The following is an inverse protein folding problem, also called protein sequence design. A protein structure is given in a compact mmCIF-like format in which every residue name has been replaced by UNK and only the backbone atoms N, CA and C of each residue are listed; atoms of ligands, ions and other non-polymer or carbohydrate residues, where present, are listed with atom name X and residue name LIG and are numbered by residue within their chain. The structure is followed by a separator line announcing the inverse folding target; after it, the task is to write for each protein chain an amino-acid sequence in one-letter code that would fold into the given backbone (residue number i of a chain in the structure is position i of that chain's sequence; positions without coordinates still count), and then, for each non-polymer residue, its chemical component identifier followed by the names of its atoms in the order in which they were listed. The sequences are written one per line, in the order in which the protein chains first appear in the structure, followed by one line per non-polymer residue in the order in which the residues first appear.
data_IF_007648511369
#
_entry.id   IF_007648511369
#
_cell.length_a   1.000
_cell.length_b   1.000
_cell.length_c   1.000
_cell.angle_alpha   90.00
_cell.angle_beta   90.00
_cell.angle_gamma   90.00
#
_symmetry.space_group_name_H-M   'P 1'
#
loop_
_entity.id
_entity.type
_entity.pdbx_description
1 polymer ?
#
# COMPACT_ATOMS: atom_id res chain seq x y z
N UNK A 1 -3.79 18.21 -1.52
CA UNK A 1 -2.32 18.30 -1.57
C UNK A 1 -2.19 16.98 -2.30
N UNK A 2 -1.37 16.95 -3.37
CA UNK A 2 -0.73 15.33 -3.56
C UNK A 2 0.93 15.66 -2.87
N UNK A 3 1.45 14.42 -2.61
CA UNK A 3 3.15 13.99 -2.32
C UNK A 3 3.47 12.82 -3.45
N UNK A 4 4.19 13.14 -4.06
CA UNK A 4 4.63 12.15 -4.90
C UNK A 4 6.22 11.74 -3.86
N UNK A 5 6.81 10.57 -4.11
CA UNK A 5 8.33 10.31 -3.82
C UNK A 5 8.16 9.46 -4.76
N UNK A 6 9.23 9.90 -6.00
CA UNK A 6 10.27 9.56 -6.80
C UNK A 6 11.24 8.41 -6.24
N UNK A 7 11.78 7.33 -6.96
CA UNK A 7 12.56 6.70 -6.55
C UNK A 7 13.16 7.57 -8.10
N UNK A 8 14.35 8.67 -7.80
CA UNK A 8 14.81 8.80 -8.88
C UNK A 8 16.11 7.97 -9.00
N UNK A 9 15.82 6.51 -10.43
CA UNK A 9 16.43 6.42 -11.17
C UNK A 9 17.27 7.69 -11.85
N UNK A 10 18.32 7.82 -11.81
CA UNK A 10 19.58 8.53 -12.15
C UNK A 10 19.15 9.46 -14.36
N UNK A 11 18.65 9.93 -13.94
CA UNK A 11 18.23 10.90 -15.23
C UNK A 11 17.12 11.04 -16.38
N UNK A 12 16.05 9.91 -15.85
CA UNK A 12 14.76 9.04 -16.39
C UNK A 12 13.77 9.99 -16.06
N UNK A 13 12.54 10.48 -16.59
CA UNK A 13 11.44 10.23 -15.89
C UNK A 13 10.84 9.24 -14.91
N UNK A 14 11.29 9.53 -13.41
CA UNK A 14 10.54 8.75 -12.50
C UNK A 14 9.53 8.31 -11.77
N UNK A 15 9.42 7.07 -11.92
CA UNK A 15 7.73 6.37 -11.37
C UNK A 15 8.16 6.44 -10.08
N UNK A 16 6.96 6.09 -9.38
CA UNK A 16 6.85 6.35 -7.81
C UNK A 16 5.56 6.06 -7.20
N UNK A 17 5.56 5.61 -5.69
CA UNK A 17 4.04 6.19 -5.20
C UNK A 17 3.86 7.35 -5.24
N UNK A 18 2.68 7.65 -5.57
CA UNK A 18 1.73 8.88 -4.69
C UNK A 18 0.61 8.46 -3.73
N UNK A 19 0.56 9.83 -2.87
CA UNK A 19 -0.40 10.29 -2.07
C UNK A 19 -1.34 11.23 -2.78
N UNK A 20 -2.63 11.31 -2.41
CA UNK A 20 -2.95 12.40 -2.81
C UNK A 20 -4.24 12.52 -1.78
N UNK A 21 -4.43 13.82 -1.15
CA UNK A 21 -4.80 14.17 0.20
C UNK A 21 -5.81 15.41 0.34
N UNK A 22 -7.07 15.31 0.83
CA UNK A 22 -7.62 16.57 1.08
C UNK A 22 -7.50 17.47 2.31
N UNK A 23 -6.77 16.13 3.11
CA UNK A 23 -6.65 16.28 4.69
C UNK A 23 -4.65 17.31 4.97
N UNK A 24 -4.46 17.37 5.68
CA UNK A 24 -3.08 18.31 6.04
C UNK A 24 -2.30 17.33 6.35
N UNK A 25 -1.07 17.43 5.55
CA UNK A 25 0.48 16.61 5.71
C UNK A 25 0.81 16.94 6.78
N UNK A 26 1.16 15.97 7.82
CA UNK A 26 1.76 16.75 8.98
C UNK A 26 3.76 16.09 8.82
N UNK A 27 3.74 15.12 7.94
CA UNK A 27 4.74 14.28 7.75
C UNK A 27 4.98 13.74 6.71
N UNK A 28 6.20 14.02 5.77
CA UNK A 28 6.61 12.70 4.79
C UNK A 28 8.41 12.04 5.37
N UNK A 29 7.99 10.72 5.12
CA UNK A 29 8.92 10.10 4.97
C UNK A 29 9.13 9.06 3.65
N UNK A 30 10.30 8.87 3.35
CA UNK A 30 10.59 8.17 1.80
C UNK A 30 11.70 6.71 1.82
N UNK A 31 11.27 5.83 1.79
CA UNK A 31 12.30 4.97 1.96
C UNK A 31 12.92 3.65 0.46
N UNK A 32 13.97 3.80 0.04
CA UNK A 32 14.33 2.94 -0.71
C UNK A 32 14.27 1.41 -0.18
N UNK A 33 12.94 1.02 -0.76
CA UNK A 33 13.04 -0.79 -0.75
C UNK A 33 13.63 -1.60 -2.05
N UNK A 34 14.55 -0.52 -2.62
CA UNK A 34 15.18 -1.53 -3.72
C UNK A 34 15.71 -2.89 -3.09
N UNK A 35 15.95 -3.56 -4.44
CA UNK A 35 16.77 -4.76 -4.52
C UNK A 35 17.77 -4.92 -5.59
N UNK A 36 19.11 -4.78 -5.45
CA UNK A 36 20.04 -5.11 -6.36
C UNK A 36 20.05 -5.35 -7.83
N UNK A 37 19.69 -4.84 -8.64
CA UNK A 37 19.71 -5.43 -9.93
C UNK A 37 18.15 -5.76 -10.18
N UNK A 38 17.48 -5.08 -9.70
CA UNK A 38 16.18 -4.88 -9.88
C UNK A 38 15.12 -3.82 -10.10
N UNK A 39 14.25 -3.45 -10.33
CA UNK A 39 13.28 -2.68 -10.56
C UNK A 39 13.52 -1.50 -9.54
N UNK A 40 13.87 0.13 -8.71
CA UNK A 40 13.54 0.60 -7.39
C UNK A 40 12.40 0.67 -7.40
N UNK A 41 12.07 0.43 -6.32
CA UNK A 41 11.55 0.55 -5.52
C UNK A 41 11.11 1.28 -3.96
N UNK A 42 10.18 1.67 -3.65
CA UNK A 42 9.87 2.81 -2.44
C UNK A 42 8.87 2.32 -2.04
N UNK A 43 8.83 3.39 -0.44
CA UNK A 43 8.16 2.93 0.69
C UNK A 43 7.58 4.44 0.72
N UNK A 44 6.43 5.10 0.47
CA UNK A 44 5.80 6.31 1.03
C UNK A 44 5.30 6.07 2.03
N UNK A 45 5.77 7.22 3.42
CA UNK A 45 5.00 7.08 4.63
C UNK A 45 4.84 8.47 4.62
N UNK A 46 3.67 8.75 5.30
CA UNK A 46 3.02 10.06 5.09
C UNK A 46 1.79 10.12 6.49
N UNK A 47 2.16 10.68 7.47
CA UNK A 47 1.37 11.29 8.17
C UNK A 47 0.83 12.34 8.10
N UNK A 48 -1.25 12.48 8.21
CA UNK A 48 -1.97 13.13 7.67
C UNK A 48 -3.06 13.32 9.16
N UNK A 49 -3.27 14.36 8.81
CA UNK A 49 -3.89 15.27 10.44
C UNK A 49 -5.41 14.79 9.94
N UNK A 50 -6.53 14.25 10.38
CA UNK A 50 -7.65 13.95 10.11
C UNK A 50 -8.17 14.03 11.33
N UNK A 51 -8.52 15.71 11.94
CA UNK A 51 -9.27 16.37 12.74
C UNK A 51 -8.67 16.22 14.01
N UNK A 52 -7.31 16.55 13.94
CA UNK A 52 -6.58 16.41 14.92
C UNK A 52 -5.96 15.11 15.81
N UNK A 53 -6.33 13.90 14.69
CA UNK A 53 -5.84 13.00 15.13
C UNK A 53 -5.08 12.47 13.71
N UNK A 54 -3.59 12.17 14.61
CA UNK A 54 -2.58 11.25 13.04
C UNK A 54 -3.05 10.39 12.98
N UNK A 55 -3.35 10.24 11.26
CA UNK A 55 -3.23 8.64 10.76
C UNK A 55 -1.92 8.94 10.04
N UNK A 56 -1.22 7.41 10.26
CA UNK A 56 0.06 7.05 9.59
C UNK A 56 -0.47 6.06 8.16
N UNK A 57 -0.15 6.63 6.67
CA UNK A 57 -0.79 5.92 5.44
C UNK A 57 0.99 5.87 4.71
N UNK A 58 0.95 4.60 4.86
CA UNK A 58 2.38 3.56 4.08
C UNK A 58 1.92 3.52 2.92
N UNK A 59 2.13 3.44 1.91
CA UNK A 59 2.30 3.42 0.01
C UNK A 59 2.72 2.53 -0.52
N UNK A 60 2.97 1.23 -1.04
CA UNK A 60 3.73 0.59 -1.29
C UNK A 60 4.09 0.10 -2.89
N UNK A 61 4.61 -0.54 -4.08
CA UNK A 61 4.60 -1.23 -5.06
C UNK A 61 5.86 -2.02 -4.66
N UNK A 62 5.37 -3.00 -4.91
CA UNK A 62 6.31 -4.59 -4.57
C UNK A 62 7.06 -5.12 -5.95
N UNK A 63 7.99 -5.61 -5.87
CA UNK A 63 8.94 -6.06 -6.85
C UNK A 63 8.22 -7.20 -7.65
N UNK A 64 8.46 -7.95 -8.42
CA UNK A 64 7.60 -9.27 -9.32
C UNK A 64 7.94 -10.18 -9.00
N UNK A 65 9.43 -10.74 -8.42
CA UNK A 65 10.07 -11.86 -7.97
C UNK A 65 9.36 -12.14 -6.48
N UNK A 66 9.28 -13.24 -5.94
CA UNK A 66 8.50 -13.89 -4.47
C UNK A 66 10.14 -13.83 -3.41
N UNK A 67 11.61 -13.58 -4.00
CA UNK A 67 12.86 -13.41 -3.28
C UNK A 67 12.55 -11.88 -2.99
N UNK A 68 12.40 -11.20 -4.49
CA UNK A 68 12.55 -9.53 -4.27
C UNK A 68 11.39 -9.17 -3.23
N UNK A 69 9.99 -9.43 -2.96
CA UNK A 69 8.61 -9.34 -2.36
C UNK A 69 9.21 -9.79 -0.69
N UNK A 70 10.10 -10.90 -0.69
CA UNK A 70 10.20 -11.08 0.89
C UNK A 70 10.86 -10.04 1.86
N UNK A 71 12.22 -9.36 0.91
CA UNK A 71 13.38 -8.57 1.37
C UNK A 71 12.71 -7.25 1.35
N UNK A 72 11.88 -6.59 0.87
CA UNK A 72 10.83 -5.39 0.33
C UNK A 72 9.76 -5.51 1.81
N UNK A 73 9.63 -6.98 2.00
CA UNK A 73 7.86 -6.60 3.21
C UNK A 73 9.13 -7.00 4.70
N UNK A 74 10.11 -7.26 4.76
CA UNK A 74 10.96 -7.24 5.65
C UNK A 74 11.45 -6.02 5.65
N UNK A 75 11.51 -4.70 5.03
CA UNK A 75 11.97 -3.68 5.14
C UNK A 75 10.62 -2.86 5.49
N UNK A 76 9.49 -2.87 4.86
CA UNK A 76 8.18 -2.18 5.20
C UNK A 76 8.18 -2.36 6.25
N UNK A 77 7.91 -4.31 7.09
CA UNK A 77 7.86 -4.49 8.33
C UNK A 77 8.66 -3.93 9.47
N UNK A 78 10.11 -3.80 9.34
CA UNK A 78 11.15 -3.02 9.93
C UNK A 78 10.05 -1.53 10.35
N UNK A 79 10.46 -0.82 9.60
CA UNK A 79 9.38 0.61 9.75
C UNK A 79 8.14 0.56 10.58
N UNK A 80 7.35 -0.35 10.23
CA UNK A 80 5.80 -0.62 10.96
C UNK A 80 6.27 -1.17 12.80
N UNK A 81 7.50 -1.50 13.18
CA UNK A 81 7.70 -1.56 14.22
C UNK A 81 7.80 -0.42 14.94
N UNK A 82 8.28 0.95 14.47
CA UNK A 82 8.73 1.99 15.54
C UNK A 82 7.12 2.97 15.99
N UNK A 83 6.01 2.28 15.47
CA UNK A 83 5.15 2.93 16.08
C UNK A 83 3.36 2.45 16.19
N UNK A 84 3.41 1.15 17.44
CA UNK A 84 2.56 0.28 17.34
C UNK A 84 0.84 0.69 17.70
N UNK A 85 0.54 2.06 18.35
CA UNK A 85 -0.10 2.74 18.92
C UNK A 85 -0.88 3.16 17.86
N UNK A 86 -0.85 3.95 16.61
CA UNK A 86 -1.14 4.89 15.34
C UNK A 86 -2.20 4.28 14.92
N UNK A 87 -3.30 4.44 14.36
CA UNK A 87 -4.19 4.23 13.20
C UNK A 87 -3.03 4.01 11.64
N UNK A 88 -2.86 3.04 11.61
CA UNK A 88 -1.97 3.12 10.50
C UNK A 88 -2.69 2.35 9.03
N UNK A 89 -2.73 2.88 7.87
CA UNK A 89 -3.21 2.52 7.17
C UNK A 89 -2.03 1.63 6.16
N UNK A 90 -1.67 0.51 5.58
CA UNK A 90 -0.70 -0.40 4.62
C UNK A 90 -1.53 -0.42 3.41
N UNK A 91 -1.23 0.12 2.27
CA UNK A 91 -2.00 0.23 0.64
C UNK A 91 -0.84 0.15 -0.55
N UNK A 92 -1.01 -0.92 -1.52
CA UNK A 92 -0.56 -0.55 -2.54
C UNK A 92 -0.89 -2.00 -3.47
N UNK A 93 0.08 -2.16 -4.67
CA UNK A 93 0.40 -2.94 -5.38
C UNK A 93 1.42 -4.46 -4.29
N UNK A 94 0.87 -5.49 -4.29
CA UNK A 94 1.92 -6.19 -3.62
C UNK A 94 2.26 -7.29 -4.50
N UNK A 95 1.87 -7.29 -5.45
CA UNK A 95 2.61 -8.20 -6.22
C UNK A 95 2.30 -9.97 -6.07
N UNK A 96 1.87 -10.14 -5.51
CA UNK A 96 1.91 -11.54 -4.69
C UNK A 96 0.85 -12.23 -5.29
N UNK A 97 0.74 -13.07 -6.32
CA UNK A 97 0.22 -13.76 -7.09
C UNK A 97 -0.38 -14.91 -6.11
N UNK A 98 0.11 -15.56 -4.92
CA UNK A 98 -0.19 -16.41 -4.61
C UNK A 98 -1.09 -16.00 -3.25
N UNK A 99 -2.34 -16.87 -3.01
CA UNK A 99 -2.81 -16.79 -1.39
C UNK A 99 -2.36 -17.32 -0.64
N UNK A 100 -2.19 -16.31 0.17
CA UNK A 100 -1.08 -16.91 1.64
C UNK A 100 0.93 -16.99 1.35
N UNK A 101 1.08 -16.62 0.31
CA UNK A 101 2.29 -16.36 -0.09
C UNK A 101 3.09 -16.12 1.70
N UNK A 102 4.30 -16.26 1.45
CA UNK A 102 5.30 -15.56 2.47
C UNK A 102 5.53 -14.17 3.16
N UNK A 103 5.58 -13.63 2.15
CA UNK A 103 5.42 -12.08 2.11
C UNK A 103 3.83 -11.27 2.80
N UNK A 104 3.01 -12.29 2.42
CA UNK A 104 1.80 -11.82 2.88
C UNK A 104 1.41 -12.55 4.20
N UNK A 105 1.70 -13.49 4.58
CA UNK A 105 1.48 -14.32 5.82
C UNK A 105 2.53 -13.11 7.48
N UNK A 106 3.42 -12.97 6.36
CA UNK A 106 4.21 -11.73 7.82
C UNK A 106 3.46 -10.44 7.70
N UNK A 107 3.10 -10.01 6.65
CA UNK A 107 2.00 -8.90 7.01
C UNK A 107 1.12 -9.17 7.58
N UNK A 108 0.08 -10.22 7.12
CA UNK A 108 -1.32 -11.20 7.90
C UNK A 108 -0.87 -11.24 9.35
N UNK A 109 0.31 -11.09 9.73
CA UNK A 109 0.86 -11.32 11.22
C UNK A 109 0.57 -10.01 11.92
N UNK A 110 0.84 -9.04 11.47
CA UNK A 110 0.56 -7.73 12.28
C UNK A 110 -0.11 -7.36 11.99
N UNK A 111 -0.98 -7.12 10.71
CA UNK A 111 -2.19 -6.51 10.29
C UNK A 111 -3.20 -7.50 10.63
N UNK A 112 -3.36 -8.63 10.60
CA UNK A 112 -4.26 -9.83 10.84
C UNK A 112 -4.88 -10.25 9.60
N UNK A 113 -5.64 -11.35 9.17
CA UNK A 113 -5.91 -11.65 7.97
C UNK A 113 -7.31 -10.82 7.07
N UNK A 114 -6.97 -10.74 6.15
CA UNK A 114 -7.84 -9.68 5.83
C UNK A 114 -8.37 -9.89 4.41
N UNK A 115 -9.31 -10.38 3.56
CA UNK A 115 -10.15 -10.28 2.40
C UNK A 115 -9.22 -9.16 1.88
N UNK A 116 -8.98 -9.60 0.48
CA UNK A 116 -8.56 -8.76 -0.34
C UNK A 116 -9.72 -9.42 -1.81
N UNK A 117 -10.39 -7.98 -2.06
CA UNK A 117 -11.27 -8.17 -3.29
C UNK A 117 -9.85 -8.70 -4.97
N UNK A 118 -10.43 -9.06 -5.73
CA UNK A 118 -9.49 -9.36 -6.70
C UNK A 118 -9.65 -8.10 -7.41
N UNK A 119 -8.42 -7.36 -8.28
CA UNK A 119 -8.33 -6.25 -8.98
C UNK A 119 -7.93 -6.53 -9.71
N UNK A 120 -6.58 -7.57 -10.22
CA UNK A 120 -6.10 -7.78 -11.84
C UNK A 120 -6.67 -8.82 -12.37
N UNK A 121 -6.63 -9.17 -14.09
CA UNK A 121 -6.35 -7.91 -14.40
C UNK A 121 -8.04 -7.29 -14.36
N UNK A 122 -7.94 -5.77 -15.10
CA UNK A 122 -9.26 -4.86 -14.11
C UNK A 122 -10.55 -5.80 -15.53
N UNK A 123 -10.37 -6.00 -16.46
CA UNK A 123 -11.53 -6.29 -17.31
C UNK A 123 -12.32 -7.61 -16.75
N UNK A 124 -11.13 -8.25 -16.22
CA UNK A 124 -11.89 -10.28 -16.06
C UNK A 124 -10.86 -10.13 -13.97
N UNK A 125 -11.10 -9.98 -13.21
CA UNK A 125 -10.41 -9.50 -12.22
C UNK A 125 -10.20 -11.06 -11.48
N UNK A 126 -9.43 -11.91 -11.77
CA UNK A 126 -8.61 -12.88 -11.33
C UNK A 126 -7.83 -13.21 -10.34
N UNK A 127 -7.07 -11.43 -9.31
CA UNK A 127 -6.07 -11.96 -9.00
C UNK A 127 -6.32 -10.65 -8.08
N UNK A 128 -5.82 -10.97 -6.67
CA UNK A 128 -5.66 -9.79 -5.60
C UNK A 128 -4.34 -9.62 -5.15
N UNK A 129 -3.98 -8.94 -6.15
CA UNK A 129 -2.30 -8.03 -6.41
C UNK A 129 -2.54 -7.03 -5.32
N UNK A 130 -3.53 -6.28 -5.60
CA UNK A 130 -3.36 -4.80 -4.39
C UNK A 130 -4.45 -5.09 -3.07
N UNK A 131 -3.86 -4.31 -2.13
CA UNK A 131 -4.21 -4.75 -1.04
C UNK A 131 -4.37 -3.58 0.12
N UNK A 132 -5.21 -3.28 1.24
CA UNK A 132 -5.12 -2.23 2.13
C UNK A 132 -5.52 -2.95 3.69
N UNK A 133 -4.73 -2.83 4.33
CA UNK A 133 -4.73 -3.34 5.41
C UNK A 133 -4.28 -2.03 6.50
N UNK A 134 -5.41 -1.93 7.68
CA UNK A 134 -5.33 -1.02 8.52
C UNK A 134 -5.40 -1.79 10.11
N UNK A 135 -4.91 -0.22 10.71
CA UNK A 135 -4.48 -1.37 12.44
C UNK A 135 -4.84 0.45 13.13
N UNK A 136 -5.35 0.44 14.27
CA UNK A 136 -6.32 -1.41 14.60
C UNK A 136 -7.12 -1.80 13.74
N UNK A 137 -7.81 -3.46 13.42
CA UNK A 137 -7.81 -3.78 12.22
C UNK A 137 -9.66 -3.35 12.71
N UNK A 138 -9.91 -3.10 13.77
CA UNK A 138 -11.65 -2.73 14.31
C UNK A 138 -11.67 -0.90 13.47
N UNK A 139 -11.14 -0.17 12.62
CA UNK A 139 -10.72 0.63 12.25
C UNK A 139 -11.21 0.46 10.66
N UNK A 140 -10.70 -0.69 10.20
CA UNK A 140 -11.41 -0.65 8.81
C UNK A 140 -12.85 -1.44 8.88
N UNK A 141 -13.61 -0.85 8.51
CA UNK A 141 -14.83 -0.44 7.96
C UNK A 141 -15.55 -1.73 6.86
N UNK A 142 -14.55 -1.48 5.77
CA UNK A 142 -15.04 -2.20 4.85
C UNK A 142 -14.21 -1.89 3.52
N UNK A 143 -13.63 -3.15 2.79
CA UNK A 143 -13.39 -3.09 1.46
C UNK A 143 -14.04 -3.48 0.50
N UNK A 144 -13.89 -2.86 -0.71
CA UNK A 144 -14.32 -2.95 -2.18
C UNK A 144 -13.48 -2.65 -3.37
N UNK A 145 -14.09 -3.44 -4.57
CA UNK A 145 -13.31 -2.98 -5.78
C UNK A 145 -14.61 -2.02 -6.25
N UNK A 146 -13.97 -0.64 -7.05
CA UNK A 146 -14.18 0.03 -7.88
C UNK A 146 -14.47 -0.58 -9.23
N UNK A 147 -15.65 -1.08 -9.91
CA UNK A 147 -15.71 -1.63 -10.87
C UNK A 147 -16.27 -0.93 -12.41
N UNK A 148 -16.11 0.57 -12.61
CA UNK A 148 -16.72 1.34 -13.34
C UNK A 148 -16.07 1.27 -14.42
N UNK A 149 -16.64 1.33 -15.98
CA UNK A 149 -16.42 1.54 -17.43
C UNK A 149 -14.73 2.34 -17.18
N UNK A 150 -15.00 3.70 -16.58
CA UNK A 150 -13.68 4.05 -16.94
C UNK A 150 -12.52 3.59 -15.82
N UNK A 151 -13.06 3.26 -15.14
CA UNK A 151 -11.96 2.03 -14.22
C UNK A 151 -11.29 0.92 -15.01
N UNK A 152 -12.02 0.28 -15.99
CA UNK A 152 -11.27 -0.66 -16.61
C UNK A 152 -10.54 -0.20 -17.86
N UNK A 153 -11.04 0.68 -18.12
CA UNK A 153 -9.73 1.60 -19.27
C UNK A 153 -8.82 2.11 -19.06
N UNK A 154 -8.88 2.84 -17.82
CA UNK A 154 -7.97 3.63 -17.29
C UNK A 154 -6.37 3.16 -16.64
N UNK A 155 -6.84 1.91 -16.27
CA UNK A 155 -5.81 0.87 -15.97
C UNK A 155 -6.03 -0.66 -16.16
N UNK A 156 -5.21 -1.38 -16.07
CA UNK A 156 -5.39 -3.01 -15.79
C UNK A 156 -5.39 -3.40 -14.52
N UNK A 157 -5.40 -2.56 -13.51
CA UNK A 157 -5.83 -2.65 -11.86
C UNK A 157 -7.23 -2.13 -12.06
N UNK A 158 -7.72 -2.61 -10.70
CA UNK A 158 -9.16 -2.07 -10.41
C UNK A 158 -9.17 -1.31 -9.25
N UNK A 159 -9.13 -0.09 -9.00
CA UNK A 159 -9.39 0.67 -7.99
C UNK A 159 -10.11 -0.06 -6.57
N UNK A 160 -8.97 0.18 -5.73
CA UNK A 160 -9.50 -0.65 -4.12
C UNK A 160 -9.83 0.43 -3.48
N UNK A 161 -11.29 0.66 -3.12
CA UNK A 161 -11.95 1.85 -2.08
C UNK A 161 -11.80 0.83 -0.54
N UNK A 162 -11.18 1.56 0.53
CA UNK A 162 -11.25 1.18 2.00
C UNK A 162 -12.45 2.43 2.90
N UNK A 163 -12.64 2.10 3.62
CA UNK A 163 -13.74 2.67 4.43
C UNK A 163 -13.17 2.35 5.97
N UNK A 164 -12.46 3.85 6.84
CA UNK A 164 -11.99 3.63 8.09
C UNK A 164 -12.24 4.72 8.71
N UNK A 165 -12.79 4.04 9.83
CA UNK A 165 -13.28 4.88 11.16
C UNK A 165 -12.56 5.17 12.03
N UNK A 166 -12.72 6.05 12.68
CA UNK A 166 -12.01 6.15 13.77
C UNK A 166 -13.13 6.01 15.08
N UNK A 167 -12.60 4.90 15.88
CA UNK A 167 -13.49 4.65 17.29
C UNK A 167 -13.43 5.99 18.23
N UNK A 168 -14.04 6.79 19.02
CA UNK A 168 -13.79 7.28 20.22
C UNK A 168 -13.39 6.68 21.15
#
# INVERSE_FOLDING_TARGET
MAVGGPIEASGRRGFGNALLTALPIVRIRRFDISVPKREPRGLLDVEIDWHGRPIRVLNTHLGLSAAERRVQVMLVLGELHLERERLTVLLGDFNEWLPGGRPLRALAHRFGRGRSPRTFPSRRPLFSLDRIWVQPRAALAGVRVHGSRLARAASDHLPLVATVVSRR
#
